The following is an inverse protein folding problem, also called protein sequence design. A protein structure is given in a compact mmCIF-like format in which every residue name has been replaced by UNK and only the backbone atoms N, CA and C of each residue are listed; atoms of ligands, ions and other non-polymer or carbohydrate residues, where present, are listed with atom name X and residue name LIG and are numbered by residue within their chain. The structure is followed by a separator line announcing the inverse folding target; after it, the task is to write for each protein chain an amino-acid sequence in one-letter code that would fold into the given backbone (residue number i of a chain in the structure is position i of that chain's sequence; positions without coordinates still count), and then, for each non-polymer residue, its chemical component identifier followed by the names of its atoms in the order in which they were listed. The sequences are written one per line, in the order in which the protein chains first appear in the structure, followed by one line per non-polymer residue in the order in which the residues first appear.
data_IF_037951702209
#
_entry.id   IF_037951702209
#
_cell.length_a   1.000
_cell.length_b   1.000
_cell.length_c   1.000
_cell.angle_alpha   90.00
_cell.angle_beta   90.00
_cell.angle_gamma   90.00
#
_symmetry.space_group_name_H-M   'P 1'
#
loop_
_entity.id
_entity.type
_entity.pdbx_description
1 polymer ?
#
# COMPACT_ATOMS: atom_id res chain seq x y z
N UNK A 1 -3.67 -25.34 -9.62
CA UNK A 1 -2.90 -24.59 -8.74
C UNK A 1 -2.29 -23.25 -8.78
N UNK A 2 -2.92 -22.69 -8.24
CA UNK A 2 -1.80 -21.00 -7.93
C UNK A 2 -0.12 -21.61 -7.83
N UNK A 3 0.68 -21.37 -8.46
CA UNK A 3 2.13 -21.14 -8.01
C UNK A 3 2.59 -19.95 -7.82
N UNK A 4 2.76 -19.44 -6.67
CA UNK A 4 3.44 -18.58 -6.04
C UNK A 4 4.57 -18.54 -6.60
N UNK A 5 5.13 -17.42 -7.57
CA UNK A 5 6.60 -17.32 -8.47
C UNK A 5 7.54 -16.81 -7.13
N UNK A 6 8.84 -18.16 -7.39
CA UNK A 6 9.63 -17.56 -6.62
C UNK A 6 10.28 -16.14 -6.24
N UNK A 7 10.78 -15.57 -5.78
CA UNK A 7 11.22 -13.94 -5.27
C UNK A 7 11.96 -13.64 -6.95
N UNK A 8 12.65 -14.81 -7.26
CA UNK A 8 13.33 -14.81 -8.50
C UNK A 8 12.78 -14.95 -9.79
N UNK A 9 11.68 -15.07 -9.96
CA UNK A 9 10.66 -15.33 -11.25
C UNK A 9 11.03 -13.90 -12.56
N UNK A 10 11.32 -13.96 -13.07
CA UNK A 10 10.94 -12.80 -14.17
C UNK A 10 9.53 -12.78 -14.38
N UNK A 11 8.76 -13.47 -14.15
CA UNK A 11 6.92 -13.29 -13.80
C UNK A 11 6.83 -12.58 -12.64
N UNK A 12 7.50 -12.28 -11.30
CA UNK A 12 6.80 -11.26 -10.69
C UNK A 12 6.07 -9.99 -10.92
N UNK A 13 6.24 -9.44 -12.24
CA UNK A 13 6.27 -8.40 -12.57
C UNK A 13 4.95 -8.32 -13.19
N UNK A 14 4.67 -9.45 -14.17
CA UNK A 14 2.91 -9.49 -14.74
C UNK A 14 2.23 -10.37 -13.64
N UNK A 15 2.70 -11.07 -12.50
CA UNK A 15 1.93 -11.28 -11.59
C UNK A 15 1.56 -10.27 -10.80
N UNK A 16 2.39 -9.44 -10.11
CA UNK A 16 1.88 -7.96 -9.26
C UNK A 16 0.76 -7.39 -10.43
N UNK A 17 0.75 -7.38 -11.81
CA UNK A 17 0.26 -6.46 -12.94
C UNK A 17 -1.15 -7.39 -12.40
N UNK A 18 -1.59 -8.56 -12.71
CA UNK A 18 -2.81 -9.05 -12.98
C UNK A 18 -3.34 -9.07 -11.48
N UNK A 19 -2.61 -9.28 -10.12
CA UNK A 19 -3.18 -9.43 -8.73
C UNK A 19 -3.38 -7.88 -8.27
N UNK A 20 -3.17 -7.16 -8.40
CA UNK A 20 -3.04 -6.02 -7.32
C UNK A 20 -3.02 -4.57 -8.51
N UNK A 21 -2.12 -4.48 -9.47
CA UNK A 21 -2.00 -2.95 -10.02
C UNK A 21 -3.02 -2.81 -11.35
N UNK A 22 -3.64 -3.82 -11.95
CA UNK A 22 -4.94 -3.82 -12.89
C UNK A 22 -6.09 -3.61 -12.17
N UNK A 23 -6.54 -4.25 -11.02
CA UNK A 23 -7.32 -4.35 -10.17
C UNK A 23 -7.91 -3.07 -9.62
N UNK A 24 -6.38 -2.26 -9.23
CA UNK A 24 -6.25 -1.27 -8.44
C UNK A 24 -6.67 0.14 -9.27
N UNK A 25 -6.16 -0.19 -10.81
CA UNK A 25 -6.53 1.15 -11.76
C UNK A 25 -8.05 0.83 -12.53
N UNK A 26 -8.34 -0.27 -12.47
CA UNK A 26 -10.05 -0.54 -12.69
C UNK A 26 -10.88 0.10 -11.89
N UNK A 27 -10.60 -0.24 -10.52
CA UNK A 27 -11.00 0.25 -9.62
C UNK A 27 -11.33 2.30 -9.26
N UNK A 28 -10.03 2.49 -9.34
CA UNK A 28 -10.03 3.59 -10.03
C UNK A 28 -10.70 4.62 -10.79
N UNK A 29 -10.35 4.10 -12.04
CA UNK A 29 -11.63 4.46 -13.13
C UNK A 29 -12.59 4.36 -13.16
N UNK A 30 -13.54 3.32 -12.63
CA UNK A 30 -14.91 2.89 -12.51
C UNK A 30 -15.47 3.99 -11.56
N UNK A 31 -14.68 4.04 -10.21
CA UNK A 31 -15.50 4.75 -9.10
C UNK A 31 -14.98 6.59 -8.89
N UNK A 32 -14.13 7.18 -10.05
CA UNK A 32 -13.35 8.29 -10.10
C UNK A 32 -13.23 9.10 -8.84
N UNK A 33 -12.45 8.43 -7.65
CA UNK A 33 -12.78 9.60 -6.55
C UNK A 33 -11.72 10.70 -6.13
N UNK A 34 -12.29 11.32 -5.98
CA UNK A 34 -11.52 13.07 -5.43
C UNK A 34 -10.64 12.71 -4.99
N UNK A 35 -10.90 11.29 -3.26
CA UNK A 35 -10.18 11.65 -2.33
C UNK A 35 -9.98 9.96 -2.21
N UNK A 36 -8.88 9.50 -1.79
CA UNK A 36 -8.63 8.31 -0.93
C UNK A 36 -7.21 7.92 0.15
N UNK A 37 -8.36 7.69 1.50
CA UNK A 37 -7.38 7.26 2.49
C UNK A 37 -6.41 6.28 2.13
N UNK A 38 -5.05 6.24 2.30
CA UNK A 38 -3.72 5.58 2.43
C UNK A 38 -3.15 5.14 3.75
N UNK A 39 -2.82 4.32 4.18
CA UNK A 39 -1.62 4.11 4.97
C UNK A 39 -0.54 4.33 4.93
N UNK A 40 0.28 5.23 3.89
CA UNK A 40 1.61 5.26 3.65
C UNK A 40 1.95 6.17 4.83
N UNK A 41 3.26 5.82 5.42
CA UNK A 41 3.98 6.13 6.29
C UNK A 41 5.56 6.15 5.98
N UNK A 42 6.16 7.64 7.07
CA UNK A 42 7.38 7.73 6.97
C UNK A 42 8.09 6.36 7.59
N UNK A 43 9.41 6.16 7.16
CA UNK A 43 10.44 5.53 6.86
C UNK A 43 10.35 4.11 7.02
N UNK A 44 9.62 3.91 5.33
CA UNK A 44 9.11 2.78 4.88
C UNK A 44 10.03 2.86 3.73
N UNK A 45 10.77 3.82 2.68
CA UNK A 45 11.55 3.99 2.00
C UNK A 45 11.89 5.48 1.13
N UNK A 46 12.51 6.08 0.23
CA UNK A 46 12.68 7.59 0.36
C UNK A 46 11.66 8.02 -0.54
N UNK A 47 10.85 7.16 -1.36
CA UNK A 47 9.91 7.25 -2.11
C UNK A 47 8.73 7.84 -1.06
N UNK A 48 8.30 7.20 0.01
CA UNK A 48 7.60 7.50 1.06
C UNK A 48 7.71 8.74 2.30
N UNK A 49 9.01 9.15 2.00
CA UNK A 49 9.26 9.99 3.14
C UNK A 49 9.19 11.54 2.31
N UNK A 50 8.73 11.39 1.38
CA UNK A 50 8.52 12.61 0.46
C UNK A 50 6.53 12.65 -0.05
N UNK A 51 6.20 12.51 1.17
CA UNK A 51 4.77 12.29 0.43
C UNK A 51 3.73 12.98 1.58
N UNK A 52 4.01 13.32 2.85
CA UNK A 52 3.43 13.88 3.64
C UNK A 52 2.14 13.35 4.46
N UNK A 53 0.99 13.91 5.28
CA UNK A 53 -0.15 13.70 5.19
C UNK A 53 -1.29 13.67 3.96
N UNK A 54 -0.80 14.92 3.51
CA UNK A 54 -1.38 15.20 2.05
C UNK A 54 -0.74 14.89 1.12
N UNK A 55 -0.94 14.21 0.22
CA UNK A 55 -0.84 14.31 -1.70
C UNK A 55 -1.56 14.04 -2.37
N UNK A 56 -1.24 14.48 -3.87
CA UNK A 56 -2.16 14.37 -5.07
C UNK A 56 -1.17 12.69 -5.50
N UNK A 57 -1.87 12.45 -6.15
CA UNK A 57 -1.77 11.43 -7.53
C UNK A 57 -1.76 12.74 -8.85
N UNK A 58 -0.91 11.81 -10.12
CA UNK A 58 -0.77 12.41 -11.11
C UNK A 58 -2.22 12.57 -11.73
N UNK A 59 -3.11 12.11 -11.47
CA UNK A 59 -4.45 12.23 -12.28
C UNK A 59 -5.46 13.18 -11.19
N UNK A 60 -4.80 13.97 -10.11
CA UNK A 60 -5.36 14.53 -9.17
C UNK A 60 -6.26 14.44 -7.81
N UNK A 61 -6.06 12.59 -7.52
CA UNK A 61 -6.68 12.56 -6.04
C UNK A 61 -6.02 13.10 -5.58
N UNK A 62 -6.38 13.36 -4.51
CA UNK A 62 -6.44 13.76 -2.95
C UNK A 62 -5.56 12.15 -2.32
N UNK A 63 -4.82 12.26 -1.50
CA UNK A 63 -4.19 10.97 -1.13
C UNK A 63 -3.96 11.68 0.63
N UNK A 64 -5.04 10.89 1.36
CA UNK A 64 -4.96 11.29 2.97
C UNK A 64 -4.07 10.23 3.66
N UNK A 65 -3.18 10.52 4.50
CA UNK A 65 -2.55 9.80 4.95
C UNK A 65 -2.34 9.87 6.54
N UNK A 66 -3.50 9.48 7.29
CA UNK A 66 -3.69 10.34 8.56
C UNK A 66 -2.79 9.68 9.29
N UNK A 67 -1.95 8.52 9.61
CA UNK A 67 -1.22 7.97 10.24
C UNK A 67 0.36 8.29 9.96
N UNK A 68 0.52 8.92 8.66
CA UNK A 68 2.03 9.45 8.47
C UNK A 68 2.95 9.15 9.10
N UNK A 69 3.24 10.41 10.22
CA UNK A 69 4.16 10.17 11.49
C UNK A 69 4.00 9.47 12.08
N UNK A 70 3.51 8.44 12.33
CA UNK A 70 3.08 6.98 13.17
C UNK A 70 4.01 6.21 13.34
N UNK A 71 4.47 5.40 14.08
CA UNK A 71 5.28 4.11 14.36
C UNK A 71 4.66 3.26 14.35
N UNK A 72 4.98 2.36 14.44
CA UNK A 72 4.16 0.45 14.68
C UNK A 72 3.54 1.04 16.05
N UNK A 73 4.54 1.31 16.65
CA UNK A 73 3.97 1.66 18.32
C UNK A 73 2.97 2.01 18.50
N UNK A 74 2.38 3.28 17.90
CA UNK A 74 1.60 4.35 17.84
C UNK A 74 0.34 3.87 17.47
N UNK A 75 0.28 3.12 16.18
CA UNK A 75 -0.62 1.97 15.99
C UNK A 75 -1.31 0.98 16.96
N UNK A 76 -0.40 0.56 17.33
CA UNK A 76 -0.27 -1.04 18.23
C UNK A 76 -1.28 -0.23 19.48
N UNK A 77 -0.56 1.08 20.25
CA UNK A 77 -1.50 1.62 21.07
C UNK A 77 -3.01 1.63 21.01
N UNK A 78 -3.15 2.39 19.53
CA UNK A 78 -4.42 2.75 18.97
C UNK A 78 -4.89 1.66 18.83
N UNK A 79 -4.98 0.85 18.42
CA UNK A 79 -5.79 -0.84 18.08
C UNK A 79 -5.69 -1.56 19.50
N UNK A 80 -5.44 -1.48 20.88
CA UNK A 80 -5.30 -2.05 21.79
C UNK A 80 -6.47 -1.29 23.02
N UNK A 81 -6.15 0.25 22.80
CA UNK A 81 -6.96 1.23 23.62
C UNK A 81 -8.56 1.39 23.17
N UNK A 82 -8.49 0.52 21.64
CA UNK A 82 -9.61 0.87 20.86
C UNK A 82 -10.45 -0.33 20.47
N UNK A 83 -9.83 -1.88 20.96
CA UNK A 83 -9.81 -2.68 20.94
C UNK A 83 -10.64 -3.42 19.87
N UNK A 84 -9.94 -2.93 18.88
CA UNK A 84 -9.78 -3.55 17.39
C UNK A 84 -8.40 -4.68 16.93
N UNK A 85 -9.77 -5.04 15.63
CA UNK A 85 -8.69 -6.39 15.81
C UNK A 85 -7.60 -6.34 14.35
N UNK A 86 -6.39 -6.89 15.29
CA UNK A 86 -5.03 -7.01 14.42
C UNK A 86 -4.93 -8.63 13.52
N UNK A 87 -4.65 -8.23 12.07
CA UNK A 87 -4.37 -9.61 11.35
C UNK A 87 -2.56 -9.82 11.97
N UNK A 88 -2.90 -11.15 12.70
CA UNK A 88 -1.47 -11.32 12.90
C UNK A 88 -1.06 -12.35 11.69
N UNK A 89 -1.66 -12.78 11.25
CA UNK A 89 -1.26 -14.08 10.12
C UNK A 89 -1.23 -13.31 8.56
N UNK A 90 -0.76 -11.80 8.29
CA UNK A 90 -0.94 -10.92 7.30
C UNK A 90 0.65 -11.82 6.10
N UNK A 91 -0.15 -12.15 4.88
CA UNK A 91 0.95 -12.50 3.84
C UNK A 91 0.83 -11.87 2.90
N UNK A 92 1.62 -10.93 2.20
CA UNK A 92 1.65 -10.42 0.35
C UNK A 92 2.37 -11.33 -0.24
N UNK A 93 1.80 -11.97 -1.19
CA UNK A 93 2.47 -12.70 -2.08
C UNK A 93 3.61 -12.26 -3.28
N UNK A 94 3.02 -10.44 -3.10
CA UNK A 94 4.36 -10.04 -4.25
C UNK A 94 4.80 -8.80 -3.38
N UNK A 95 4.76 -9.09 -2.21
CA UNK A 95 5.18 -7.91 -1.20
C UNK A 95 7.15 -8.71 -0.56
N UNK A 96 7.42 -9.03 -1.40
CA UNK A 96 8.89 -10.17 -1.15
C UNK A 96 9.49 -9.46 -0.17
N UNK A 97 10.40 -8.83 -0.61
CA UNK A 97 10.97 -7.97 -0.05
C UNK A 97 10.55 -6.55 0.96
N UNK A 98 10.84 -6.08 1.71
CA UNK A 98 9.83 -5.33 3.05
C UNK A 98 10.27 -3.72 2.22
N UNK A 99 11.25 -3.28 1.77
CA UNK A 99 11.92 -2.56 0.73
C UNK A 99 11.56 -2.39 -0.84
N UNK A 100 10.82 -3.11 -1.27
CA UNK A 100 10.39 -2.88 -2.34
C UNK A 100 8.53 -2.09 -2.78
N UNK A 101 8.78 -1.02 -3.78
CA UNK A 101 7.35 -0.38 -3.12
C UNK A 101 6.35 -1.39 -4.04
N UNK A 102 5.64 -1.05 -3.61
CA UNK A 102 3.90 -1.32 -3.93
C UNK A 102 3.33 -1.09 -5.39
N UNK A 103 4.18 -0.44 -6.10
CA UNK A 103 2.91 0.58 -7.04
C UNK A 103 2.18 1.32 -7.03
N UNK A 104 0.95 0.93 -6.25
CA UNK A 104 -0.15 1.56 -6.25
C UNK A 104 0.05 3.43 -5.82
N UNK A 105 1.29 3.31 -5.49
CA UNK A 105 1.50 4.64 -4.92
C UNK A 105 2.52 5.73 -6.23
N UNK A 106 2.45 4.96 -6.99
CA UNK A 106 3.75 5.72 -8.13
C UNK A 106 2.81 6.56 -8.86
N UNK A 107 1.02 6.07 -8.97
CA UNK A 107 0.35 6.73 -9.72
C UNK A 107 0.03 8.37 -8.89
#
# INVERSE_FOLDING_TARGET
TISFPSLVDENVNEFSQGIKLEPFRRALKEHQPDMRFTNIRVRQTEYRDKKDILSFSKDGILKVSPFYYWLDTDLDRYVAENNLPKNTDYFDPIKALSSRECGIHLQ
#
